data_IF_924943170119
#
_entry.id   IF_924943170119
#
_cell.length_a   1.000
_cell.length_b   1.000
_cell.length_c   1.000
_cell.angle_alpha   90.00
_cell.angle_beta   90.00
_cell.angle_gamma   90.00
#
_symmetry.space_group_name_H-M   'P 1'
#
loop_
_entity.id
_entity.type
_entity.pdbx_description
1 polymer ?
#
# COMPACT_ATOMS: atom_id res chain seq x y z
N UNK A 1 42.27 -45.61 -74.14
CA UNK A 1 43.30 -45.84 -72.85
C UNK A 1 43.44 -44.65 -72.25
N UNK A 2 42.85 -43.76 -70.83
CA UNK A 2 43.66 -42.22 -70.46
C UNK A 2 43.50 -43.03 -68.89
N UNK A 3 44.05 -42.51 -68.39
CA UNK A 3 44.56 -42.37 -66.71
C UNK A 3 44.33 -41.43 -65.83
N UNK A 4 43.69 -42.19 -64.69
CA UNK A 4 44.04 -41.39 -63.54
C UNK A 4 43.73 -40.10 -62.99
N UNK A 5 43.11 -40.01 -62.02
CA UNK A 5 43.58 -39.70 -60.40
C UNK A 5 42.58 -38.92 -59.67
N UNK A 6 42.59 -39.73 -58.41
CA UNK A 6 42.24 -39.48 -56.82
C UNK A 6 42.03 -38.14 -57.03
N UNK A 7 40.68 -37.55 -55.77
CA UNK A 7 40.69 -36.26 -55.13
C UNK A 7 40.00 -36.15 -53.99
N UNK A 8 39.91 -36.50 -52.83
CA UNK A 8 38.99 -36.13 -51.66
C UNK A 8 39.06 -34.97 -51.35
N UNK A 9 37.44 -34.44 -51.29
CA UNK A 9 37.47 -32.97 -50.65
C UNK A 9 36.16 -32.76 -49.52
N UNK A 10 36.70 -33.49 -48.18
CA UNK A 10 36.07 -33.14 -47.23
C UNK A 10 36.07 -31.01 -47.04
N UNK A 11 34.74 -31.34 -47.11
CA UNK A 11 34.75 -29.73 -47.20
C UNK A 11 34.60 -29.08 -44.92
N UNK A 12 35.66 -28.62 -45.06
CA UNK A 12 35.84 -28.51 -43.33
C UNK A 12 35.54 -26.83 -43.23
N UNK A 13 34.27 -26.76 -42.86
CA UNK A 13 33.75 -25.37 -42.26
C UNK A 13 34.85 -25.03 -41.28
N UNK A 14 35.62 -23.70 -41.30
CA UNK A 14 36.38 -23.10 -40.89
C UNK A 14 35.37 -22.43 -40.11
N UNK A 15 34.48 -22.46 -38.94
CA UNK A 15 33.49 -21.62 -38.09
C UNK A 15 34.52 -20.53 -37.59
N UNK A 16 35.12 -19.35 -37.95
CA UNK A 16 35.66 -18.77 -36.66
C UNK A 16 35.14 -18.28 -35.69
N UNK A 17 35.90 -18.67 -34.46
CA UNK A 17 35.41 -18.81 -33.15
C UNK A 17 35.54 -17.62 -32.69
N UNK A 18 34.13 -16.06 -32.55
CA UNK A 18 33.71 -15.43 -31.92
C UNK A 18 33.20 -15.92 -30.63
N UNK A 19 34.70 -16.13 -29.81
CA UNK A 19 33.95 -15.99 -28.31
C UNK A 19 33.96 -14.88 -28.11
N UNK A 20 32.85 -13.83 -27.92
CA UNK A 20 32.10 -13.10 -27.16
C UNK A 20 31.99 -13.43 -25.56
N UNK A 21 33.13 -12.66 -25.13
CA UNK A 21 32.63 -12.46 -23.81
C UNK A 21 31.47 -12.78 -22.92
N UNK A 22 31.05 -13.70 -21.98
CA UNK A 22 30.03 -13.80 -21.47
C UNK A 22 30.46 -12.31 -20.07
N UNK A 23 30.25 -11.54 -20.55
CA UNK A 23 30.00 -10.48 -19.37
C UNK A 23 28.72 -10.55 -18.60
N UNK A 24 29.21 -11.08 -17.53
CA UNK A 24 28.45 -11.20 -16.65
C UNK A 24 27.81 -9.98 -16.01
N UNK A 25 26.84 -9.24 -16.53
CA UNK A 25 26.61 -8.05 -15.69
C UNK A 25 26.06 -8.43 -14.67
N UNK A 26 26.44 -7.26 -13.47
CA UNK A 26 25.71 -7.57 -12.29
C UNK A 26 24.63 -7.54 -12.27
N UNK A 27 23.18 -7.94 -11.91
CA UNK A 27 21.82 -7.41 -11.83
C UNK A 27 22.39 -6.16 -11.08
N UNK A 28 21.95 -5.16 -11.65
CA UNK A 28 21.73 -3.82 -11.73
C UNK A 28 20.24 -3.70 -10.77
N UNK A 29 20.08 -3.92 -9.64
CA UNK A 29 18.94 -3.73 -8.48
C UNK A 29 17.99 -2.99 -9.73
N UNK A 30 17.33 -3.72 -10.46
CA UNK A 30 16.03 -2.71 -10.92
C UNK A 30 15.35 -2.49 -9.71
N UNK A 31 15.26 -1.11 -9.48
CA UNK A 31 14.54 -0.21 -8.77
C UNK A 31 13.21 -0.42 -9.53
N UNK A 32 11.96 -1.23 -9.05
CA UNK A 32 10.74 -1.73 -10.17
C UNK A 32 10.70 0.12 -9.94
N UNK A 33 10.49 0.73 -11.31
CA UNK A 33 9.98 2.20 -11.48
C UNK A 33 8.28 1.86 -10.84
N UNK A 34 8.19 2.24 -9.43
CA UNK A 34 7.03 1.57 -9.08
C UNK A 34 6.12 2.89 -9.77
N UNK A 35 5.21 2.18 -10.51
CA UNK A 35 3.68 2.93 -10.60
C UNK A 35 3.08 4.00 -10.01
N UNK A 36 3.62 4.77 -9.89
CA UNK A 36 2.97 5.87 -8.85
C UNK A 36 1.87 6.64 -9.49
N UNK A 37 1.41 5.98 -11.22
CA UNK A 37 0.37 6.01 -11.60
C UNK A 37 -1.00 5.52 -11.39
N UNK A 38 -1.08 4.43 -10.61
CA UNK A 38 -2.43 4.23 -9.99
C UNK A 38 -3.44 5.75 -10.39
N UNK A 39 -4.58 5.38 -10.99
CA UNK A 39 -5.40 6.34 -11.31
C UNK A 39 -6.08 7.45 -10.27
N UNK A 40 -5.59 8.26 -10.39
CA UNK A 40 -5.78 9.25 -9.08
C UNK A 40 -7.02 9.88 -9.31
N UNK A 41 -8.26 9.17 -8.41
CA UNK A 41 -9.56 10.31 -9.00
C UNK A 41 -9.65 11.61 -9.08
N UNK A 42 -10.39 12.24 -9.74
CA UNK A 42 -10.51 13.36 -9.83
C UNK A 42 -11.03 13.71 -8.35
N UNK A 43 -10.79 14.86 -7.85
CA UNK A 43 -10.64 15.29 -6.59
C UNK A 43 -11.59 16.54 -6.46
N UNK A 44 -12.74 16.43 -5.82
CA UNK A 44 -13.54 17.98 -5.46
C UNK A 44 -12.59 18.91 -4.63
N UNK A 45 -12.54 20.09 -4.83
CA UNK A 45 -11.71 21.28 -3.98
C UNK A 45 -12.04 20.95 -2.47
N UNK A 46 -11.14 21.27 -2.13
CA UNK A 46 -10.01 20.93 -0.77
C UNK A 46 -9.83 19.86 -0.52
N UNK A 47 -10.25 18.62 -1.33
CA UNK A 47 -9.41 17.05 -1.28
C UNK A 47 -8.38 16.76 -1.91
N UNK A 48 -7.46 16.29 -1.21
CA UNK A 48 -6.08 15.41 -1.77
C UNK A 48 -6.27 14.52 -1.60
N UNK A 49 -5.42 13.36 -3.03
CA UNK A 49 -4.78 12.00 -2.80
C UNK A 49 -3.69 11.58 -3.17
N UNK A 50 -3.05 11.12 -2.44
CA UNK A 50 -1.60 10.88 -2.69
C UNK A 50 -1.02 9.42 -2.53
N UNK A 51 0.11 9.19 -3.31
CA UNK A 51 0.66 7.98 -3.08
C UNK A 51 2.05 8.27 -2.37
N UNK A 52 2.20 7.69 -0.96
CA UNK A 52 3.52 8.52 -0.29
C UNK A 52 3.93 7.14 0.46
N UNK A 53 5.47 7.52 0.66
CA UNK A 53 6.25 6.61 1.63
C UNK A 53 5.91 6.40 2.51
N UNK A 54 5.75 5.51 3.48
CA UNK A 54 5.58 5.08 4.80
C UNK A 54 7.34 4.96 5.49
N UNK A 55 7.20 6.19 7.00
CA UNK A 55 8.65 5.91 7.99
C UNK A 55 8.81 4.33 8.14
N UNK A 56 10.02 4.12 7.70
CA UNK A 56 10.77 2.87 8.16
C UNK A 56 10.88 2.70 9.34
N UNK A 57 10.80 2.15 10.00
CA UNK A 57 10.51 1.94 11.86
C UNK A 57 9.66 1.43 12.97
N UNK A 58 9.89 1.22 14.16
CA UNK A 58 9.04 1.13 14.96
C UNK A 58 7.69 1.83 15.34
N UNK A 59 6.86 1.36 14.91
CA UNK A 59 5.85 2.29 15.53
C UNK A 59 5.72 2.69 16.86
N UNK A 60 5.78 3.72 17.57
CA UNK A 60 5.91 4.28 18.49
C UNK A 60 4.64 4.62 19.15
N UNK A 61 3.74 4.78 18.57
CA UNK A 61 2.37 5.42 19.04
C UNK A 61 1.88 4.20 20.22
N UNK A 62 1.36 4.99 20.75
CA UNK A 62 1.06 3.86 22.08
C UNK A 62 -0.66 4.18 21.90
N UNK A 63 -1.15 3.30 21.83
CA UNK A 63 -2.79 2.88 21.57
C UNK A 63 -3.27 2.04 22.56
N UNK A 64 -5.01 2.52 22.94
CA UNK A 64 -5.64 1.98 23.47
C UNK A 64 -6.28 1.01 22.56
N UNK A 65 -6.46 -0.35 22.73
CA UNK A 65 -7.10 -1.69 22.11
C UNK A 65 -8.64 -1.19 22.08
N UNK A 66 -9.29 -1.00 21.41
CA UNK A 66 -10.81 -1.31 21.42
C UNK A 66 -11.13 -3.24 20.86
N UNK A 67 -11.90 -3.61 21.86
CA UNK A 67 -12.03 -4.60 21.65
C UNK A 67 -13.60 -4.70 20.95
N UNK A 68 -13.69 -4.62 19.46
CA UNK A 68 -14.93 -4.64 18.98
C UNK A 68 -15.97 -6.13 19.38
N UNK A 69 -16.51 -6.23 20.38
CA UNK A 69 -17.82 -7.63 20.29
C UNK A 69 -18.41 -7.60 19.45
N UNK A 70 -17.95 -8.75 18.91
CA UNK A 70 -18.69 -9.66 18.10
C UNK A 70 -19.62 -10.18 18.18
N UNK A 71 -21.03 -9.34 18.53
CA UNK A 71 -22.18 -9.58 18.75
C UNK A 71 -22.72 -10.77 17.45
N UNK A 72 -22.25 -11.79 17.95
CA UNK A 72 -23.17 -13.10 16.97
C UNK A 72 -24.13 -12.95 16.85
N UNK A 73 -25.40 -12.34 15.36
CA UNK A 73 -26.11 -12.70 15.29
C UNK A 73 -26.43 -11.78 13.66
N UNK A 74 -25.45 -11.64 12.86
CA UNK A 74 -25.57 -10.97 11.22
C UNK A 74 -24.35 -11.30 10.71
N UNK A 75 -24.56 -12.13 9.78
CA UNK A 75 -23.52 -12.47 8.77
C UNK A 75 -22.34 -11.49 8.09
N UNK A 76 -21.12 -11.95 9.08
CA UNK A 76 -20.11 -11.80 8.20
C UNK A 76 -19.69 -9.99 8.29
N UNK A 77 -19.95 -9.56 9.55
CA UNK A 77 -19.54 -8.04 10.01
C UNK A 77 -18.16 -8.30 10.72
N UNK A 78 -17.13 -7.95 9.77
CA UNK A 78 -15.38 -7.91 9.90
C UNK A 78 -14.92 -7.56 11.36
N UNK A 79 -14.08 -8.62 11.49
CA UNK A 79 -13.72 -8.20 13.10
C UNK A 79 -12.54 -7.45 12.67
N UNK A 80 -12.96 -6.07 13.32
CA UNK A 80 -11.72 -5.17 12.94
C UNK A 80 -11.12 -5.08 14.29
N UNK A 81 -9.42 -5.10 14.18
CA UNK A 81 -8.95 -4.87 15.16
C UNK A 81 -8.51 -3.39 15.26
N UNK A 82 -9.12 -2.37 16.29
CA UNK A 82 -8.86 -0.76 16.61
C UNK A 82 -7.84 -0.42 17.46
N UNK A 83 -7.23 0.47 17.10
CA UNK A 83 -6.25 1.01 18.22
C UNK A 83 -6.25 2.69 18.14
N UNK A 84 -6.81 3.16 19.10
CA UNK A 84 -7.15 4.66 19.34
C UNK A 84 -5.54 5.29 19.76
N UNK A 85 -5.51 6.34 19.07
CA UNK A 85 -4.14 6.97 19.54
C UNK A 85 -4.27 8.06 20.23
N UNK A 86 -3.81 8.42 21.59
CA UNK A 86 -3.84 9.77 22.19
C UNK A 86 -2.96 10.40 21.28
N UNK A 87 -3.76 11.94 20.63
CA UNK A 87 -2.97 12.61 20.04
C UNK A 87 -2.61 13.89 20.83
N UNK A 88 -1.15 14.25 20.99
CA UNK A 88 -0.48 15.28 21.94
C UNK A 88 -1.10 16.71 21.22
N UNK A 89 -1.55 16.95 20.24
CA UNK A 89 -1.78 18.00 19.00
C UNK A 89 -3.55 18.40 19.45
N UNK A 90 -3.98 18.77 18.13
CA UNK A 90 -5.66 18.77 18.32
C UNK A 90 -5.85 17.57 16.96
N UNK A 91 -6.61 16.61 17.82
CA UNK A 91 -7.54 15.83 17.11
C UNK A 91 -8.00 16.45 15.52
N UNK A 92 -7.88 14.97 14.80
CA UNK A 92 -9.30 15.45 13.36
C UNK A 92 -10.21 16.12 14.06
N UNK A 93 -11.00 16.53 13.39
CA UNK A 93 -12.38 16.40 14.06
C UNK A 93 -13.11 16.04 12.72
N UNK A 94 -14.08 15.18 13.70
CA UNK A 94 -14.98 14.32 13.19
C UNK A 94 -16.00 14.62 11.93
N UNK A 95 -16.55 15.69 11.92
CA UNK A 95 -16.90 16.64 10.38
C UNK A 95 -16.44 16.42 9.16
N UNK A 96 -14.93 16.59 9.44
CA UNK A 96 -13.81 16.65 8.01
C UNK A 96 -13.75 15.28 7.91
N UNK A 97 -13.46 14.30 8.99
CA UNK A 97 -13.44 13.11 9.25
C UNK A 97 -14.41 12.14 8.30
N UNK A 98 -15.77 12.09 8.75
CA UNK A 98 -16.94 11.84 7.78
C UNK A 98 -16.89 12.13 6.56
N UNK A 99 -16.58 13.49 6.17
CA UNK A 99 -16.58 13.85 4.64
C UNK A 99 -15.78 13.58 3.71
N UNK A 100 -14.57 13.02 4.23
CA UNK A 100 -13.64 12.37 3.71
C UNK A 100 -13.48 11.45 3.63
N UNK A 101 -13.90 10.21 4.27
CA UNK A 101 -14.15 8.81 4.54
C UNK A 101 -15.34 8.56 3.60
N UNK A 102 -16.30 9.40 3.74
CA UNK A 102 -17.51 9.58 2.12
C UNK A 102 -16.93 9.69 0.75
N UNK A 103 -16.23 10.52 0.71
CA UNK A 103 -15.16 10.79 -0.87
C UNK A 103 -14.63 9.64 -1.03
N UNK A 104 -13.93 9.10 -0.18
CA UNK A 104 -12.95 7.25 0.13
C UNK A 104 -13.94 6.14 -1.07
N UNK A 105 -15.24 6.12 0.04
CA UNK A 105 -16.33 5.64 -0.34
C UNK A 105 -16.93 5.95 -2.39
N UNK A 106 -17.36 6.97 -2.20
CA UNK A 106 -17.21 7.23 -3.45
C UNK A 106 -16.72 7.09 -4.58
N UNK A 107 -15.31 7.07 -4.50
CA UNK A 107 -14.53 6.41 -5.54
C UNK A 107 -14.74 4.92 -6.07
N UNK A 108 -15.36 3.79 -5.34
CA UNK A 108 -15.41 2.76 -5.70
C UNK A 108 -14.40 1.69 -6.46
N UNK A 109 -13.24 2.19 -6.01
CA UNK A 109 -12.31 1.48 -6.62
C UNK A 109 -11.61 0.33 -5.59
N UNK A 110 -10.52 -0.64 -6.17
CA UNK A 110 -9.61 -1.62 -5.25
C UNK A 110 -8.41 -0.70 -5.41
N UNK A 111 -7.83 -0.21 -4.79
CA UNK A 111 -6.23 0.03 -4.20
C UNK A 111 -5.04 -1.00 -4.41
N UNK A 112 -4.13 -0.98 -5.45
CA UNK A 112 -2.75 -1.75 -4.84
C UNK A 112 -2.00 -1.48 -4.31
N UNK A 113 -1.82 -1.38 -3.27
CA UNK A 113 -0.91 -0.90 -2.17
C UNK A 113 0.40 -1.70 -2.39
N UNK A 114 1.32 -0.81 -2.80
CA UNK A 114 2.62 -1.17 -2.76
C UNK A 114 3.21 -1.77 -1.08
N UNK A 115 4.34 -2.84 -0.97
CA UNK A 115 5.04 -2.17 0.46
C UNK A 115 6.13 -1.39 1.12
N UNK A 116 5.62 -0.28 1.70
CA UNK A 116 6.14 0.77 2.07
C UNK A 116 5.60 2.02 1.82
N UNK A 117 4.90 1.67 1.00
CA UNK A 117 3.88 3.13 0.54
C UNK A 117 2.24 2.68 0.91
N UNK A 118 1.79 3.84 1.32
CA UNK A 118 0.68 4.45 1.50
C UNK A 118 -0.70 5.18 0.47
N UNK A 119 -1.54 4.67 0.11
CA UNK A 119 -2.33 5.90 -0.27
C UNK A 119 -2.99 6.11 0.92
N UNK A 120 -2.95 8.01 0.75
CA UNK A 120 -3.24 8.91 1.68
C UNK A 120 -4.61 9.71 1.00
N UNK A 121 -5.31 10.63 1.77
CA UNK A 121 -6.46 11.08 1.37
C UNK A 121 -6.74 12.02 2.61
N UNK A 122 -6.38 13.83 1.76
CA UNK A 122 -6.93 14.54 2.89
C UNK A 122 -8.24 15.71 3.17
N UNK A 123 -8.54 16.06 4.03
CA UNK A 123 -9.51 16.99 4.12
C UNK A 123 -9.54 17.85 5.27
N UNK A 124 -10.21 19.14 5.53
CA UNK A 124 -9.71 19.94 6.64
C UNK A 124 -8.76 19.08 7.60
N UNK A 125 -8.89 18.95 8.65
CA UNK A 125 -8.31 18.72 9.64
C UNK A 125 -7.78 17.22 9.45
N UNK A 126 -8.88 16.49 8.84
CA UNK A 126 -8.86 14.62 8.79
C UNK A 126 -7.80 14.18 7.00
N UNK A 127 -6.82 13.65 8.01
CA UNK A 127 -5.86 12.79 6.93
C UNK A 127 -6.20 10.84 7.38
N UNK A 128 -6.56 10.58 5.92
CA UNK A 128 -6.83 9.16 6.04
C UNK A 128 -5.89 8.53 5.06
N UNK A 129 -5.28 7.23 5.65
CA UNK A 129 -4.15 6.37 4.67
C UNK A 129 -4.95 4.77 4.77
N UNK A 130 -4.39 4.10 3.83
CA UNK A 130 -4.18 2.99 3.41
C UNK A 130 -3.11 2.78 3.48
N UNK A 131 -1.99 1.51 4.21
CA UNK A 131 -0.69 1.11 3.91
C UNK A 131 -0.13 0.13 3.91
N UNK A 132 0.52 -0.70 3.45
CA UNK A 132 0.79 -1.70 2.93
C UNK A 132 2.31 -2.41 3.85
N UNK A 133 2.45 -3.19 4.49
CA UNK A 133 3.66 -3.31 5.25
C UNK A 133 5.04 -4.19 4.47
N UNK A 134 4.49 -5.45 4.47
CA UNK A 134 5.74 -6.39 4.01
C UNK A 134 5.41 -7.19 2.52
N UNK A 135 3.78 -6.98 2.25
CA UNK A 135 3.77 -7.28 0.54
C UNK A 135 2.71 -6.44 0.23
N UNK A 136 2.79 -6.84 -1.12
CA UNK A 136 1.05 -5.70 -2.17
C UNK A 136 -0.08 -6.11 -1.62
N UNK A 137 -0.94 -5.39 -1.21
CA UNK A 137 -2.27 -5.56 -0.98
C UNK A 137 -3.24 -5.12 -1.81
N UNK A 138 -4.34 -5.70 -1.61
CA UNK A 138 -5.55 -5.42 -2.75
C UNK A 138 -6.40 -4.95 -1.65
N UNK A 139 -6.38 -3.56 -1.53
CA UNK A 139 -7.97 -3.01 -0.74
C UNK A 139 -9.25 -2.08 -1.67
N UNK A 140 -10.64 -2.67 -0.78
CA UNK A 140 -11.05 -1.97 -1.73
C UNK A 140 -11.46 -0.37 -0.54
N UNK A 141 -11.65 0.53 -1.50
CA UNK A 141 -12.49 1.85 -0.93
C UNK A 141 -13.67 1.35 -0.04
N UNK A 142 -14.25 0.30 -0.23
CA UNK A 142 -15.36 0.13 0.68
C UNK A 142 -14.93 -0.13 1.79
N UNK A 143 -13.50 -1.39 2.13
CA UNK A 143 -13.03 -1.93 3.11
C UNK A 143 -12.24 -0.77 3.81
N UNK A 144 -11.81 0.07 3.25
CA UNK A 144 -11.30 1.64 4.02
C UNK A 144 -12.50 2.14 4.57
N UNK A 145 -13.65 2.08 4.04
CA UNK A 145 -14.51 3.14 4.51
C UNK A 145 -15.02 2.60 5.62
N UNK A 146 -15.45 1.41 5.76
CA UNK A 146 -15.91 0.53 6.88
C UNK A 146 -14.73 0.41 8.03
N UNK A 147 -13.77 0.36 8.03
CA UNK A 147 -12.47 0.55 9.56
C UNK A 147 -12.57 1.83 9.45
N UNK A 148 -12.49 2.92 8.78
CA UNK A 148 -12.73 4.20 8.45
C UNK A 148 -13.76 4.58 9.73
N UNK A 149 -15.01 4.12 9.45
CA UNK A 149 -16.27 4.44 10.17
C UNK A 149 -16.15 4.10 11.37
N UNK A 150 -15.53 2.20 11.68
CA UNK A 150 -15.01 2.36 13.12
C UNK A 150 -14.41 2.76 13.53
N UNK A 151 -13.11 3.26 13.30
CA UNK A 151 -12.20 4.38 13.72
C UNK A 151 -12.50 5.55 13.78
N UNK A 152 -13.90 6.17 13.25
CA UNK A 152 -14.33 7.07 13.83
C UNK A 152 -15.19 7.29 14.95
N UNK A 153 -15.75 6.19 14.57
CA UNK A 153 -17.03 6.37 16.30
C UNK A 153 -16.16 5.50 17.19
N UNK A 154 -15.27 5.27 17.52
CA UNK A 154 -14.84 4.75 18.24
C UNK A 154 -12.98 5.11 19.11
N UNK A 155 -13.14 6.00 17.96
CA UNK A 155 -11.46 6.98 18.52
C UNK A 155 -11.51 8.81 18.21
N UNK A 156 -12.28 8.92 17.06
CA UNK A 156 -12.01 10.63 16.70
C UNK A 156 -13.55 11.14 17.27
N UNK A 157 -14.36 10.66 17.67
CA UNK A 157 -15.47 10.91 18.24
C UNK A 157 -14.96 10.85 20.33
N UNK A 158 -14.11 10.79 20.30
CA UNK A 158 -13.47 10.54 21.48
C UNK A 158 -12.23 11.75 21.83
N UNK A 159 -12.16 12.31 20.39
CA UNK A 159 -10.93 13.27 20.20
C UNK A 159 -9.61 12.52 19.91
N UNK A 160 -9.55 11.28 19.52
CA UNK A 160 -8.42 10.58 19.08
C UNK A 160 -7.81 10.35 17.84
N UNK A 161 -6.74 10.07 17.61
CA UNK A 161 -6.77 9.45 16.40
C UNK A 161 -6.39 8.22 16.57
N UNK A 162 -6.95 7.18 14.84
CA UNK A 162 -7.08 6.09 15.29
C UNK A 162 -6.38 4.92 14.08
N UNK A 163 -6.33 3.64 14.07
CA UNK A 163 -6.34 2.86 13.05
C UNK A 163 -6.79 1.07 13.31
N UNK A 164 -6.82 0.56 12.53
CA UNK A 164 -7.35 -0.45 12.27
C UNK A 164 -6.88 -1.31 11.27
N UNK A 165 -6.72 -3.38 11.36
CA UNK A 165 -6.33 -4.24 10.59
C UNK A 165 -7.77 -4.35 10.27
N UNK A 166 -8.23 -5.24 8.72
CA UNK A 166 -9.13 -6.28 8.71
C UNK A 166 -8.37 -7.47 8.48
N UNK A 167 -8.08 -8.03 9.44
CA UNK A 167 -7.78 -9.44 9.92
C UNK A 167 -6.71 -9.78 10.94
N UNK A 168 -6.18 -11.22 11.29
CA UNK A 168 -4.71 -11.34 11.72
C UNK A 168 -3.57 -11.17 11.58
N UNK A 169 -3.45 -11.25 10.67
CA UNK A 169 -1.90 -11.20 9.00
C UNK A 169 -1.63 -9.38 9.41
N UNK A 170 -2.50 -8.42 9.64
CA UNK A 170 -2.01 -7.19 9.93
C UNK A 170 -1.01 -6.94 8.74
N UNK A 171 -1.27 -7.17 7.68
CA UNK A 171 -0.19 -6.80 6.59
C UNK A 171 -0.56 -5.64 6.08
N UNK A 172 -1.68 -4.74 6.28
CA UNK A 172 -1.53 -3.73 6.20
C UNK A 172 -2.57 -2.88 6.69
N UNK A 173 -2.18 -1.33 6.94
CA UNK A 173 -3.17 -1.04 7.95
C UNK A 173 -4.18 0.34 7.19
N UNK A 174 -5.04 0.81 7.97
CA UNK A 174 -6.15 1.97 7.25
C UNK A 174 -5.88 2.42 8.84
N UNK A 175 -5.84 3.87 8.69
CA UNK A 175 -6.31 4.89 10.00
C UNK A 175 -6.35 6.31 9.58
N UNK A 176 -6.81 7.26 10.41
CA UNK A 176 -6.55 7.98 10.54
C UNK A 176 -6.40 9.69 11.61
N UNK A 177 -5.27 10.33 11.21
CA UNK A 177 -4.61 11.06 11.48
C UNK A 177 -4.99 12.31 11.61
N UNK A 178 -4.55 13.27 12.31
CA UNK A 178 -4.61 14.66 12.15
C UNK A 178 -4.01 15.31 10.75
N UNK A 179 -4.62 16.42 10.09
CA UNK A 179 -3.96 16.44 8.74
C UNK A 179 -2.52 17.43 8.87
N UNK A 180 -1.52 16.73 8.46
CA UNK A 180 0.20 17.35 8.88
C UNK A 180 0.48 16.73 9.40
N UNK A 181 0.27 15.94 10.36
CA UNK A 181 1.04 14.54 10.75
C UNK A 181 1.64 13.57 9.76
N UNK A 182 2.76 13.18 10.47
CA UNK A 182 3.46 12.32 9.72
C UNK A 182 3.04 10.44 9.88
N UNK A 183 3.19 10.16 8.79
CA UNK A 183 1.92 8.77 8.82
C UNK A 183 3.13 7.80 10.14
N UNK A 184 2.42 6.51 10.60
CA UNK A 184 3.07 6.01 11.54
C UNK A 184 4.17 5.30 11.00
N UNK A 185 5.09 5.05 11.21
CA UNK A 185 6.22 4.00 11.06
C UNK A 185 5.72 2.66 10.83
N UNK A 186 6.58 1.52 9.94
CA UNK A 186 6.39 0.41 10.16
C UNK A 186 7.32 -0.10 9.77
N UNK A 187 7.54 -1.59 9.99
CA UNK A 187 8.79 -2.63 9.87
C UNK A 187 8.25 -4.04 8.97
N UNK A 188 8.83 -4.29 8.03
CA UNK A 188 8.50 -5.92 7.54
C UNK A 188 9.03 -6.96 8.45
#
# INVERSE_FOLDING_TARGET
MKFWQNGSVLAVLVAFSNAASILSHPQSEEHHEISTAEDIPELPEGFTWRIVERPVGNDTRISRVVELDTQSNQLQKRAFAIGCTGHAGSPPLIDDCNTLNTQVKNYQSTLLVQPGYCHEATYGTCLTYVGAKCRQVAVDTNTWYDLNQAVISHCVDNGEAGYGYDNTDNEYEIGIEHSGDELPSYIC
#
